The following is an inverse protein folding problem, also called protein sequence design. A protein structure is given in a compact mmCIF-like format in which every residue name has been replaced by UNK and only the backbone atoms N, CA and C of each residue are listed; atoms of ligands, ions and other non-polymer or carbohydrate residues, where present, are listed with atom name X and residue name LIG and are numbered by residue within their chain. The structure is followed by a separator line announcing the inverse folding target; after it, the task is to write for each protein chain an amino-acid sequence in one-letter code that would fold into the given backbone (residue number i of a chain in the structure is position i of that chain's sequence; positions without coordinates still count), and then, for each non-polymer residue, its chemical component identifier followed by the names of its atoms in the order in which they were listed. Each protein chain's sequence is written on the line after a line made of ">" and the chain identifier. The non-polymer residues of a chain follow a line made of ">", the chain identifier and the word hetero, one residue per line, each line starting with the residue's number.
data_IF_753681066927
#
_entry.id   IF_753681066927
#
_cell.length_a   1.000
_cell.length_b   1.000
_cell.length_c   1.000
_cell.angle_alpha   90.00
_cell.angle_beta   90.00
_cell.angle_gamma   90.00
#
_symmetry.space_group_name_H-M   'P 1'
#
loop_
_entity.id
_entity.type
_entity.pdbx_description
1 polymer ?
#
# COMPACT_ATOMS: atom_id res chain seq x y z
N UNK A 1 -46.29 -0.33 39.86
CA UNK A 1 -46.53 0.58 39.47
C UNK A 1 -45.13 1.43 39.45
N UNK A 2 -45.12 1.67 38.43
CA UNK A 2 -43.81 2.68 37.56
C UNK A 2 -44.10 4.06 38.57
N UNK A 3 -42.72 4.02 39.08
CA UNK A 3 -42.72 5.50 39.84
C UNK A 3 -42.59 6.51 38.93
N UNK A 4 -42.79 7.72 38.36
CA UNK A 4 -42.85 8.67 37.69
C UNK A 4 -41.41 9.13 38.21
N UNK A 5 -40.61 9.41 36.74
CA UNK A 5 -39.29 10.13 36.89
C UNK A 5 -39.30 11.08 38.11
N UNK A 6 -38.18 11.69 38.62
CA UNK A 6 -38.25 12.85 39.62
C UNK A 6 -37.18 14.52 38.70
N UNK A 7 -37.95 15.11 37.85
CA UNK A 7 -37.25 15.85 36.99
C UNK A 7 -36.39 16.74 38.65
N UNK A 8 -35.16 16.92 38.32
CA UNK A 8 -34.77 18.04 38.86
C UNK A 8 -34.36 19.61 37.76
N UNK A 9 -34.75 20.70 38.46
CA UNK A 9 -34.79 21.70 37.67
C UNK A 9 -33.41 22.86 38.62
N UNK A 10 -33.32 23.46 37.61
CA UNK A 10 -32.35 24.80 37.40
C UNK A 10 -32.83 26.22 37.08
N UNK A 11 -32.30 27.28 37.39
CA UNK A 11 -32.92 28.42 37.31
C UNK A 11 -32.05 29.25 36.35
N UNK A 12 -32.17 29.56 35.24
CA UNK A 12 -30.88 30.80 34.30
C UNK A 12 -32.22 31.49 33.70
N UNK A 13 -31.79 32.55 33.61
CA UNK A 13 -32.07 33.83 33.04
C UNK A 13 -33.90 33.75 33.36
N UNK A 14 -34.28 33.35 34.63
CA UNK A 14 -35.58 33.95 34.81
C UNK A 14 -36.77 32.53 34.69
N UNK A 15 -35.94 31.78 33.75
CA UNK A 15 -36.94 30.26 33.71
C UNK A 15 -36.05 29.07 33.92
N UNK A 16 -37.16 27.99 34.58
CA UNK A 16 -36.77 26.78 35.24
C UNK A 16 -36.38 25.97 34.03
N UNK A 17 -34.84 25.42 33.95
CA UNK A 17 -34.79 24.41 32.76
C UNK A 17 -34.51 23.03 33.51
N UNK A 18 -34.64 21.90 33.06
CA UNK A 18 -34.37 20.78 33.22
C UNK A 18 -33.37 20.19 33.37
N UNK A 19 -32.41 19.87 34.56
CA UNK A 19 -31.19 19.21 34.53
C UNK A 19 -31.34 18.12 34.20
N UNK A 20 -30.15 17.69 33.09
CA UNK A 20 -29.90 16.48 32.37
C UNK A 20 -28.61 16.20 33.27
N UNK A 21 -28.20 15.43 34.20
CA UNK A 21 -26.99 15.18 34.71
C UNK A 21 -26.98 13.62 35.20
N UNK A 22 -27.85 12.60 35.41
CA UNK A 22 -27.82 12.01 35.54
C UNK A 22 -28.41 10.61 34.11
N UNK A 23 -27.91 9.17 34.23
CA UNK A 23 -28.07 8.16 33.50
C UNK A 23 -30.36 8.23 32.66
N UNK A 24 -30.49 8.20 34.20
CA UNK A 24 -31.65 8.05 34.36
C UNK A 24 -32.40 9.47 33.77
N UNK A 25 -32.43 10.31 33.88
CA UNK A 25 -32.44 11.49 33.00
C UNK A 25 -32.58 11.51 31.92
N UNK A 26 -31.89 10.97 30.97
CA UNK A 26 -31.66 10.39 29.54
C UNK A 26 -32.35 9.36 29.09
N UNK A 27 -32.70 8.52 29.96
CA UNK A 27 -33.56 6.92 30.26
C UNK A 27 -34.82 7.63 30.02
N UNK A 28 -35.20 8.82 31.13
CA UNK A 28 -36.78 9.02 31.42
C UNK A 28 -37.21 10.16 30.14
N UNK A 29 -35.93 11.36 29.31
CA UNK A 29 -36.26 11.78 28.60
C UNK A 29 -37.34 11.79 27.87
N UNK A 30 -37.88 10.96 26.97
CA UNK A 30 -38.79 10.73 26.41
C UNK A 30 -40.29 10.95 27.39
N UNK A 31 -40.39 10.87 27.96
CA UNK A 31 -41.92 10.96 29.28
C UNK A 31 -41.68 12.66 29.65
N UNK A 32 -40.70 13.51 29.27
CA UNK A 32 -40.54 14.50 29.31
C UNK A 32 -41.57 15.53 28.75
N UNK A 33 -42.51 17.07 29.08
CA UNK A 33 -43.35 17.48 28.10
C UNK A 33 -42.31 18.47 27.32
N UNK A 34 -42.59 18.54 25.76
CA UNK A 34 -41.76 19.01 25.30
C UNK A 34 -41.64 20.87 25.60
N UNK A 35 -42.90 21.42 26.34
CA UNK A 35 -43.16 22.65 26.68
C UNK A 35 -41.76 23.02 27.61
N UNK A 36 -41.37 21.94 28.25
CA UNK A 36 -39.95 21.97 29.56
C UNK A 36 -38.81 22.07 28.69
N UNK A 37 -38.41 22.16 27.02
CA UNK A 37 -37.38 22.29 26.74
C UNK A 37 -36.79 23.35 26.29
N UNK A 38 -35.43 23.27 26.26
CA UNK A 38 -34.94 24.96 26.39
C UNK A 38 -35.26 25.27 24.54
N UNK A 39 -34.77 24.92 23.89
CA UNK A 39 -35.17 24.29 22.14
C UNK A 39 -35.55 23.07 21.57
N UNK A 40 -36.28 23.15 21.16
CA UNK A 40 -37.38 22.28 20.20
C UNK A 40 -36.24 21.80 18.61
N UNK A 41 -35.19 22.46 18.51
CA UNK A 41 -34.60 22.53 17.09
C UNK A 41 -33.16 23.09 17.66
N UNK A 42 -31.94 21.89 17.19
CA UNK A 42 -30.60 22.46 17.49
C UNK A 42 -30.21 22.43 15.79
N UNK A 43 -29.48 23.50 15.24
CA UNK A 43 -28.56 23.06 13.78
C UNK A 43 -27.02 22.54 14.23
N UNK A 44 -26.96 21.66 13.07
CA UNK A 44 -26.00 21.27 12.55
C UNK A 44 -24.33 21.83 12.60
N UNK A 45 -24.67 22.79 12.33
CA UNK A 45 -23.48 23.84 12.18
C UNK A 45 -23.28 24.81 12.82
N UNK A 46 -22.38 25.51 12.95
CA UNK A 46 -21.77 27.15 13.53
C UNK A 46 -22.13 26.74 15.52
N UNK A 47 -22.22 25.48 15.65
CA UNK A 47 -22.16 25.36 17.09
C UNK A 47 -20.17 24.94 17.35
N UNK A 48 -20.15 25.09 19.05
CA UNK A 48 -19.00 24.73 19.67
C UNK A 48 -19.23 23.39 19.51
N UNK A 49 -19.48 22.55 18.96
CA UNK A 49 -20.08 20.93 18.57
C UNK A 49 -18.98 20.67 17.41
N UNK A 50 -18.56 19.22 18.08
CA UNK A 50 -18.40 18.74 16.53
C UNK A 50 -19.54 18.21 15.24
N UNK A 51 -19.39 18.86 14.15
CA UNK A 51 -20.41 18.67 13.34
C UNK A 51 -20.55 17.43 12.89
N UNK A 52 -19.95 16.63 12.48
CA UNK A 52 -20.04 15.56 12.31
C UNK A 52 -20.44 14.56 12.77
N UNK A 53 -20.75 14.21 14.47
CA UNK A 53 -21.45 13.96 15.30
C UNK A 53 -23.12 14.54 15.18
N UNK A 54 -23.12 15.68 14.99
CA UNK A 54 -24.22 16.45 15.18
C UNK A 54 -25.00 15.64 13.29
N UNK A 55 -24.40 15.54 12.67
CA UNK A 55 -24.79 15.20 11.50
C UNK A 55 -25.00 13.42 10.94
N UNK A 56 -24.43 12.92 12.08
CA UNK A 56 -25.50 11.89 12.78
C UNK A 56 -26.75 11.53 12.99
N UNK A 57 -26.88 12.39 13.99
CA UNK A 57 -28.52 12.73 14.74
C UNK A 57 -29.38 13.23 13.89
N UNK A 58 -28.84 13.64 12.27
CA UNK A 58 -29.73 14.58 11.69
C UNK A 58 -30.00 13.44 10.78
N UNK A 59 -31.27 12.91 10.91
CA UNK A 59 -31.46 11.72 10.13
C UNK A 59 -32.43 11.72 8.87
N UNK A 60 -32.59 12.83 8.70
CA UNK A 60 -33.67 13.37 7.62
C UNK A 60 -32.63 14.18 6.42
N UNK A 61 -31.43 14.84 6.98
CA UNK A 61 -30.47 15.72 6.72
C UNK A 61 -30.63 17.06 6.07
N UNK A 62 -31.63 17.56 7.42
CA UNK A 62 -32.78 19.17 6.78
C UNK A 62 -31.16 20.18 7.61
N UNK A 63 -30.80 19.82 8.35
CA UNK A 63 -29.54 20.34 8.86
C UNK A 63 -29.82 21.15 10.47
N UNK A 64 -31.10 20.31 10.73
CA UNK A 64 -31.13 20.25 12.29
C UNK A 64 -32.21 19.28 12.76
N UNK A 65 -31.38 18.97 14.07
CA UNK A 65 -31.73 18.05 14.64
C UNK A 65 -33.38 18.55 15.54
N UNK A 66 -33.85 18.10 15.77
CA UNK A 66 -34.90 18.00 16.33
C UNK A 66 -35.59 16.91 17.62
N UNK A 67 -36.31 17.12 18.45
CA UNK A 67 -37.18 16.31 19.68
C UNK A 67 -36.92 14.61 19.49
N UNK A 68 -37.74 14.24 18.62
CA UNK A 68 -37.99 13.24 18.03
C UNK A 68 -36.62 12.20 17.34
N UNK A 69 -35.54 13.07 16.38
CA UNK A 69 -34.06 12.26 16.66
C UNK A 69 -32.77 12.20 17.47
N UNK A 70 -33.43 13.22 18.58
CA UNK A 70 -33.05 13.16 19.96
C UNK A 70 -32.90 11.99 20.80
N UNK A 71 -34.70 11.41 20.65
CA UNK A 71 -35.44 10.58 21.56
C UNK A 71 -34.58 9.33 20.69
N UNK A 72 -34.72 9.11 19.69
CA UNK A 72 -34.19 8.15 18.47
C UNK A 72 -32.83 7.65 19.33
N UNK A 73 -31.80 8.82 19.34
CA UNK A 73 -30.45 8.31 19.55
C UNK A 73 -30.15 8.01 20.65
N UNK A 74 -31.14 8.04 21.72
CA UNK A 74 -30.72 7.95 23.63
C UNK A 74 -31.33 6.18 23.09
N UNK A 75 -32.41 6.24 22.47
CA UNK A 75 -33.14 4.27 22.48
C UNK A 75 -32.44 3.75 21.59
N UNK A 76 -31.27 4.33 20.56
CA UNK A 76 -30.73 3.70 20.01
C UNK A 76 -29.14 3.42 21.23
N UNK A 77 -28.70 4.48 21.73
CA UNK A 77 -27.89 4.13 22.19
C UNK A 77 -27.69 3.08 23.86
N UNK A 78 -28.81 3.05 23.76
CA UNK A 78 -29.61 2.02 25.23
C UNK A 78 -29.00 0.79 25.26
N UNK A 79 -29.03 -0.28 24.36
CA UNK A 79 -29.15 -1.14 24.39
C UNK A 79 -27.34 -1.83 23.77
N UNK A 80 -26.38 -0.36 23.68
CA UNK A 80 -25.16 -0.27 23.51
C UNK A 80 -24.13 -0.76 25.01
N UNK A 81 -24.94 0.36 26.12
CA UNK A 81 -24.20 0.82 27.51
C UNK A 81 -24.51 0.12 28.64
N UNK A 82 -23.94 -0.40 29.65
CA UNK A 82 -24.22 -0.70 30.88
C UNK A 82 -24.84 -0.08 31.71
N UNK A 83 -24.23 1.51 31.39
CA UNK A 83 -25.04 2.58 32.10
C UNK A 83 -24.88 4.20 30.95
N UNK A 84 -25.98 5.07 30.82
CA UNK A 84 -25.95 6.16 29.67
C UNK A 84 -25.27 7.53 30.81
N UNK A 85 -25.34 7.20 31.59
CA UNK A 85 -24.13 7.81 32.17
C UNK A 85 -22.89 8.16 31.60
N UNK A 86 -22.49 7.22 30.67
CA UNK A 86 -21.05 7.49 30.11
C UNK A 86 -21.54 8.44 28.57
N UNK A 87 -22.74 8.25 28.46
CA UNK A 87 -22.87 9.90 27.62
C UNK A 87 -22.96 11.35 27.70
N UNK A 88 -22.91 11.46 29.17
CA UNK A 88 -22.54 12.61 29.63
C UNK A 88 -21.22 12.55 30.23
N UNK A 89 -20.31 11.77 30.27
CA UNK A 89 -18.92 12.22 30.89
C UNK A 89 -18.30 12.79 30.63
N UNK A 90 -18.37 13.27 29.20
CA UNK A 90 -17.35 14.77 28.55
C UNK A 90 -15.83 14.43 28.35
N UNK A 91 -15.94 12.71 28.01
CA UNK A 91 -14.88 12.30 27.90
C UNK A 91 -14.48 11.83 26.33
N UNK A 92 -12.97 11.99 26.06
CA UNK A 92 -12.29 11.40 24.58
C UNK A 92 -12.36 10.15 24.07
N UNK A 93 -13.04 9.29 25.12
CA UNK A 93 -12.93 7.83 25.47
C UNK A 93 -13.77 7.08 26.27
N UNK A 94 -13.64 6.14 25.97
CA UNK A 94 -15.05 4.85 26.33
C UNK A 94 -14.47 3.78 27.03
N UNK A 95 -14.44 3.65 27.79
CA UNK A 95 -14.14 2.15 28.79
C UNK A 95 -15.04 0.66 28.13
N UNK A 96 -13.79 0.18 27.54
CA UNK A 96 -14.67 -1.01 27.33
C UNK A 96 -15.52 -2.12 28.16
N UNK A 97 -15.15 -1.70 29.40
CA UNK A 97 -16.08 -2.51 30.33
C UNK A 97 -17.71 -1.75 30.44
N UNK A 98 -17.41 -0.76 29.64
CA UNK A 98 -19.17 0.39 29.62
C UNK A 98 -20.21 -0.19 28.76
N UNK A 99 -19.00 -1.35 27.51
CA UNK A 99 -20.26 -2.31 26.91
C UNK A 99 -21.45 -2.94 27.52
N UNK A 100 -22.75 -2.83 27.04
CA UNK A 100 -23.62 -4.19 27.42
C UNK A 100 -23.13 -5.74 27.55
N UNK A 101 -24.26 -5.75 27.82
CA UNK A 101 -24.15 -7.68 27.45
C UNK A 101 -25.31 -7.98 26.49
N UNK A 102 -25.34 -7.05 25.84
CA UNK A 102 -26.74 -7.10 24.75
C UNK A 102 -26.08 -7.49 23.89
N UNK A 103 -26.75 -8.36 22.44
CA UNK A 103 -26.18 -7.89 21.46
C UNK A 103 -25.48 -6.83 20.79
N UNK A 104 -25.94 -6.04 20.63
CA UNK A 104 -25.59 -4.79 19.93
C UNK A 104 -23.89 -4.48 20.90
N UNK A 105 -24.39 -3.84 22.31
CA UNK A 105 -23.24 -3.88 23.15
C UNK A 105 -22.26 -4.70 23.08
N UNK A 106 -22.27 -6.47 22.88
CA UNK A 106 -21.57 -7.34 22.64
C UNK A 106 -20.57 -6.78 20.97
N UNK A 107 -21.51 -6.91 19.94
CA UNK A 107 -20.95 -6.19 18.70
C UNK A 107 -20.41 -4.87 18.32
N UNK A 108 -20.57 -4.00 19.07
CA UNK A 108 -19.69 -2.81 19.21
C UNK A 108 -18.65 -3.22 20.46
N UNK A 109 -18.09 -3.75 21.62
CA UNK A 109 -17.57 -4.30 21.98
C UNK A 109 -16.05 -5.11 21.10
N UNK A 110 -16.95 -6.16 20.37
CA UNK A 110 -15.88 -6.64 19.68
C UNK A 110 -15.41 -5.80 18.08
N UNK A 111 -15.91 -4.95 17.82
CA UNK A 111 -15.53 -3.89 16.95
C UNK A 111 -14.81 -2.38 17.43
N UNK A 112 -14.73 -2.47 18.37
CA UNK A 112 -13.67 -1.44 19.35
C UNK A 112 -12.46 -2.69 19.64
N UNK A 113 -12.65 -3.70 20.51
CA UNK A 113 -11.59 -4.53 20.28
C UNK A 113 -10.25 -4.62 18.90
N UNK A 114 -11.41 -5.36 17.75
CA UNK A 114 -10.86 -5.27 16.71
C UNK A 114 -9.81 -3.80 15.85
N UNK A 115 -10.67 -2.73 16.60
CA UNK A 115 -10.44 -1.02 16.00
C UNK A 115 -8.76 -1.55 16.68
N UNK A 116 -8.67 -1.41 18.27
CA UNK A 116 -7.49 -1.35 19.02
C UNK A 116 -6.29 -2.55 18.68
N UNK A 117 -6.59 -3.80 18.14
CA UNK A 117 -5.48 -4.09 17.66
C UNK A 117 -5.01 -4.28 16.55
N UNK A 118 -6.03 -3.48 15.39
CA UNK A 118 -5.52 -3.15 14.47
C UNK A 118 -4.43 -1.94 14.27
N UNK A 119 -4.53 -1.38 15.43
CA UNK A 119 -3.67 -0.06 16.01
C UNK A 119 -2.54 -0.78 16.79
N UNK A 120 -2.35 -2.17 16.80
CA UNK A 120 -1.12 -2.38 17.94
C UNK A 120 -1.10 -2.44 18.94
N UNK A 121 -2.60 -1.79 19.94
CA UNK A 121 -3.25 -1.44 21.30
C UNK A 121 -4.24 -3.07 21.78
N UNK A 122 -3.60 -4.15 21.85
CA UNK A 122 -4.36 -5.36 22.22
C UNK A 122 -4.68 -5.12 23.56
N UNK A 123 -4.21 -4.73 24.67
CA UNK A 123 -3.94 -4.62 26.04
C UNK A 123 -4.48 -3.42 26.99
N UNK A 124 -4.70 -2.38 25.52
CA UNK A 124 -5.84 -1.33 26.06
C UNK A 124 -7.11 -1.76 26.53
N UNK A 125 -7.57 -0.94 28.19
CA UNK A 125 -8.71 -1.17 28.76
C UNK A 125 -10.20 -0.11 27.91
N UNK A 126 -9.45 0.91 26.93
CA UNK A 126 -10.50 2.10 26.82
C UNK A 126 -10.10 2.11 25.19
N UNK A 127 -11.03 2.45 23.99
CA UNK A 127 -11.18 3.33 22.81
C UNK A 127 -11.72 4.63 22.60
N UNK A 128 -10.48 5.38 22.07
CA UNK A 128 -10.29 6.85 22.03
C UNK A 128 -11.50 7.14 20.99
N UNK A 129 -12.13 8.54 20.39
CA UNK A 129 -12.60 8.37 19.40
C UNK A 129 -11.52 9.44 18.23
N UNK A 130 -10.26 9.20 18.73
CA UNK A 130 -8.82 9.11 17.65
C UNK A 130 -8.74 7.64 16.81
N UNK A 131 -9.05 7.00 18.02
CA UNK A 131 -8.86 5.46 17.40
C UNK A 131 -9.58 5.34 16.60
N UNK A 132 -10.87 5.47 16.52
CA UNK A 132 -12.20 5.09 15.62
C UNK A 132 -11.94 5.79 14.60
N UNK A 133 -11.52 6.75 14.22
CA UNK A 133 -11.61 7.81 13.61
C UNK A 133 -10.37 7.60 12.91
N UNK A 134 -9.26 7.18 12.97
CA UNK A 134 -8.42 7.00 11.96
C UNK A 134 -8.08 5.53 11.05
N UNK A 135 -9.79 5.92 9.91
CA UNK A 135 -10.08 4.89 9.11
C UNK A 135 -8.62 4.70 8.11
N UNK A 136 -7.83 5.47 7.95
CA UNK A 136 -6.80 5.35 7.17
C UNK A 136 -5.52 4.19 7.61
N UNK A 137 -5.43 4.35 9.35
CA UNK A 137 -4.59 3.44 10.06
C UNK A 137 -5.82 1.86 10.04
N UNK A 138 -6.79 2.05 10.71
CA UNK A 138 -7.78 0.79 10.82
C UNK A 138 -7.30 -0.07 9.32
N UNK A 139 -8.01 0.31 8.07
CA UNK A 139 -7.89 -0.41 6.83
C UNK A 139 -6.48 -0.37 6.43
N UNK A 140 -5.39 0.69 6.91
CA UNK A 140 -3.82 0.13 6.02
C UNK A 140 -3.14 -0.84 7.17
N UNK A 141 -3.04 -1.48 8.48
CA UNK A 141 -3.28 -2.46 8.55
C UNK A 141 -3.76 -3.67 8.52
N UNK A 142 -4.47 -4.02 7.63
CA UNK A 142 -5.44 -5.23 7.24
C UNK A 142 -4.61 -5.64 6.21
N UNK A 143 -4.60 -6.83 5.84
CA UNK A 143 -3.91 -7.67 5.01
C UNK A 143 -4.59 -7.54 3.61
N UNK A 144 -6.24 -6.93 3.52
CA UNK A 144 -7.19 -6.90 2.44
C UNK A 144 -7.71 -5.51 2.78
N UNK A 145 -6.96 -3.98 2.53
CA UNK A 145 -7.30 -3.18 2.74
C UNK A 145 -8.98 -2.79 2.02
N UNK A 146 -8.98 -3.63 0.79
CA UNK A 146 -9.49 -3.20 -0.26
C UNK A 146 -10.04 -2.07 -1.19
N UNK A 147 -8.51 -1.45 -1.16
CA UNK A 147 -8.34 -0.47 -2.25
C UNK A 147 -7.85 -0.88 -3.46
N UNK A 148 -7.83 -2.18 -3.77
CA UNK A 148 -7.52 -3.15 -5.18
C UNK A 148 -5.65 -2.96 -5.72
N UNK A 149 -5.37 -2.70 -4.26
CA UNK A 149 -3.63 -3.32 -4.60
C UNK A 149 -3.26 -4.20 -3.94
N UNK A 150 -2.51 -5.30 -4.40
CA UNK A 150 -1.91 -6.13 -3.35
C UNK A 150 -0.54 -6.08 -3.38
N UNK A 151 -0.16 -6.37 -1.86
CA UNK A 151 1.32 -6.48 -1.64
C UNK A 151 2.06 -7.84 -1.56
N UNK A 152 3.16 -8.50 -1.22
CA UNK A 152 3.72 -9.41 -0.63
C UNK A 152 3.17 -9.83 -0.08
N UNK A 153 2.97 -9.08 1.26
CA UNK A 153 1.99 -9.07 2.64
C UNK A 153 0.97 -9.86 2.98
N UNK A 154 0.28 -9.37 1.47
CA UNK A 154 -1.53 -9.45 1.06
C UNK A 154 -1.91 -11.00 1.16
N UNK A 155 -0.41 -11.70 1.35
CA UNK A 155 -0.74 -13.48 0.87
C UNK A 155 -0.80 -14.07 1.91
N UNK A 156 -0.76 -15.36 2.65
CA UNK A 156 0.15 -15.97 3.21
C UNK A 156 0.62 -17.53 2.74
N UNK A 157 0.47 -17.66 1.25
CA UNK A 157 0.57 -18.33 -0.13
C UNK A 157 2.22 -17.81 0.03
N UNK A 158 3.06 -18.48 0.21
CA UNK A 158 4.68 -18.22 -0.62
C UNK A 158 5.07 -17.99 -1.56
N UNK A 159 4.31 -18.41 -2.61
CA UNK A 159 4.63 -18.72 -4.26
C UNK A 159 3.72 -17.55 -4.83
N UNK A 160 2.30 -17.38 -4.07
CA UNK A 160 1.70 -15.48 -4.41
C UNK A 160 2.43 -14.84 -4.45
N UNK A 161 3.16 -14.52 -2.83
CA UNK A 161 4.00 -13.41 -2.71
C UNK A 161 4.85 -13.17 -3.46
N UNK A 162 5.75 -14.01 -3.71
CA UNK A 162 6.91 -14.32 -4.48
C UNK A 162 6.33 -13.92 -6.03
N UNK A 163 5.64 -14.13 -6.82
CA UNK A 163 4.58 -13.44 -7.84
C UNK A 163 4.52 -11.87 -7.73
N UNK A 164 3.86 -11.46 -6.70
CA UNK A 164 3.80 -10.10 -6.41
C UNK A 164 4.88 -9.76 -6.43
N UNK A 165 5.58 -10.03 -5.83
CA UNK A 165 7.19 -9.10 -6.07
C UNK A 165 8.09 -8.99 -6.94
N UNK A 166 7.85 -9.92 -8.10
CA UNK A 166 8.19 -10.19 -9.50
C UNK A 166 7.39 -9.44 -9.99
N UNK A 167 6.49 -9.32 -10.46
CA UNK A 167 5.56 -8.41 -10.90
C UNK A 167 5.48 -6.67 -10.28
N UNK A 168 6.38 -6.42 -9.32
CA UNK A 168 6.43 -4.93 -9.08
C UNK A 168 7.91 -4.72 -9.07
N UNK A 169 8.76 -6.00 -9.41
CA UNK A 169 10.31 -5.37 -9.67
C UNK A 169 10.79 -4.90 -11.25
N UNK A 170 9.10 -5.50 -11.97
CA UNK A 170 9.27 -5.53 -13.45
C UNK A 170 8.25 -4.21 -14.09
N UNK A 171 7.25 -3.57 -13.19
CA UNK A 171 6.35 -2.53 -13.59
C UNK A 171 6.11 -1.65 -12.38
N UNK A 172 7.25 -1.44 -11.23
CA UNK A 172 7.48 -0.20 -10.26
C UNK A 172 6.16 -0.14 -9.88
N UNK A 173 5.09 -1.02 -9.47
CA UNK A 173 4.09 -0.77 -8.70
C UNK A 173 3.13 0.69 -8.61
N UNK A 174 1.98 -0.08 -8.13
CA UNK A 174 1.37 1.48 -7.31
C UNK A 174 1.01 1.68 -5.81
N UNK A 175 1.14 3.02 -5.14
CA UNK A 175 0.88 3.25 -3.90
C UNK A 175 -0.52 1.92 -3.05
N UNK A 176 -0.27 0.86 -2.42
CA UNK A 176 -1.02 0.90 -1.53
C UNK A 176 -1.81 1.95 -0.55
N UNK A 177 -2.76 1.46 0.48
CA UNK A 177 -3.25 2.98 1.46
C UNK A 177 -2.27 2.63 2.56
N UNK A 178 -1.24 1.15 2.80
CA UNK A 178 -0.38 1.71 3.49
C UNK A 178 0.98 2.05 3.29
N UNK A 179 0.85 2.38 1.92
CA UNK A 179 1.50 3.17 1.24
C UNK A 179 3.34 2.25 0.67
N UNK A 180 3.20 1.44 1.19
CA UNK A 180 3.77 0.24 0.84
C UNK A 180 3.45 0.13 -0.77
N UNK A 181 4.87 -0.30 -1.77
CA UNK A 181 4.38 -0.51 -3.47
C UNK A 181 3.44 -1.76 -3.47
N UNK A 182 2.49 -1.57 -4.10
CA UNK A 182 1.82 -2.89 -5.00
C UNK A 182 1.47 -3.29 -6.03
N UNK A 183 0.49 -4.54 -6.19
CA UNK A 183 0.03 -4.57 -7.66
C UNK A 183 -1.09 -4.13 -7.77
N UNK A 184 -1.73 -3.35 -8.85
CA UNK A 184 -3.71 -2.98 -8.88
C UNK A 184 -3.56 -4.13 -10.40
N UNK A 185 -5.22 -4.11 -10.80
CA UNK A 185 -5.14 -4.80 -11.81
C UNK A 185 -4.66 -4.89 -13.05
N UNK A 186 -4.45 -3.43 -13.26
CA UNK A 186 -4.09 -3.07 -14.89
C UNK A 186 -2.46 -3.18 -14.71
N UNK A 187 -1.59 -3.23 -13.53
CA UNK A 187 -0.43 -3.63 -13.59
C UNK A 187 0.09 -5.45 -13.45
N UNK A 188 -0.92 -5.91 -13.06
CA UNK A 188 -0.97 -7.35 -13.29
C UNK A 188 -1.32 -7.90 -14.83
N UNK A 189 -2.28 -7.21 -15.34
CA UNK A 189 -2.68 -7.50 -16.90
C UNK A 189 -1.62 -7.36 -17.40
N UNK A 190 -0.46 -6.26 -17.55
CA UNK A 190 0.29 -5.56 -18.27
C UNK A 190 1.65 -6.82 -18.05
N UNK A 191 1.59 -7.06 -16.61
CA UNK A 191 2.41 -8.08 -16.47
C UNK A 191 2.26 -9.39 -17.34
N UNK A 192 1.07 -10.05 -17.39
CA UNK A 192 0.98 -11.32 -17.99
C UNK A 192 0.84 -10.71 -19.59
N UNK A 193 0.44 -10.12 -20.19
CA UNK A 193 0.54 -9.60 -22.02
C UNK A 193 2.28 -9.57 -22.20
N UNK A 194 2.99 -9.12 -21.30
CA UNK A 194 4.31 -8.88 -21.42
C UNK A 194 5.21 -10.14 -21.14
N UNK A 195 4.54 -10.95 -20.42
CA UNK A 195 5.09 -11.78 -20.22
C UNK A 195 4.84 -13.33 -21.23
N UNK A 196 3.79 -13.02 -21.30
CA UNK A 196 3.27 -14.35 -22.42
C UNK A 196 4.08 -13.66 -24.23
N UNK A 197 4.05 -12.58 -24.31
CA UNK A 197 4.57 -12.04 -25.74
C UNK A 197 6.35 -12.39 -25.60
N UNK A 198 6.66 -12.53 -24.13
CA UNK A 198 8.16 -12.59 -24.01
C UNK A 198 8.39 -14.63 -24.11
N UNK A 199 7.31 -15.06 -23.99
CA UNK A 199 7.71 -16.54 -24.21
C UNK A 199 6.93 -16.57 -25.64
N UNK A 200 6.13 -16.29 -26.19
CA UNK A 200 5.87 -16.43 -28.18
C UNK A 200 7.31 -15.60 -28.43
N UNK A 201 7.99 -14.83 -28.28
CA UNK A 201 9.27 -14.34 -28.96
C UNK A 201 10.53 -15.60 -28.67
N UNK A 202 10.68 -15.81 -27.07
CA UNK A 202 11.23 -16.91 -26.66
C UNK A 202 11.42 -18.32 -28.20
N UNK A 203 10.03 -18.95 -27.90
CA UNK A 203 9.76 -19.62 -28.45
C UNK A 203 10.22 -19.90 -30.38
N UNK A 204 9.71 -18.35 -30.70
CA UNK A 204 10.30 -18.49 -32.15
C UNK A 204 11.97 -18.32 -31.96
N UNK A 205 12.79 -18.60 -31.29
CA UNK A 205 14.36 -18.68 -31.92
C UNK A 205 14.48 -20.17 -31.08
N UNK A 206 13.48 -21.24 -31.23
CA UNK A 206 13.53 -22.70 -31.44
C UNK A 206 13.67 -22.79 -33.04
N UNK A 207 13.20 -22.01 -34.07
CA UNK A 207 12.87 -22.38 -35.37
C UNK A 207 14.30 -22.80 -36.05
N UNK A 208 14.49 -23.52 -36.77
CA UNK A 208 15.53 -23.89 -37.95
C UNK A 208 16.18 -22.40 -38.81
N UNK A 209 15.23 -21.29 -38.98
CA UNK A 209 15.52 -20.37 -39.42
C UNK A 209 16.73 -19.23 -38.31
N UNK A 210 16.57 -19.74 -36.96
CA UNK A 210 17.46 -18.93 -35.68
C UNK A 210 18.43 -20.02 -35.60
N UNK A 211 18.43 -21.15 -35.45
CA UNK A 211 19.24 -22.27 -35.38
C UNK A 211 19.92 -22.80 -36.24
N UNK A 212 20.53 -22.31 -37.23
CA UNK A 212 20.75 -22.49 -38.56
C UNK A 212 21.69 -23.86 -38.41
N UNK A 213 22.38 -24.16 -37.31
CA UNK A 213 23.40 -24.97 -37.16
C UNK A 213 22.50 -25.39 -36.22
N UNK A 214 21.66 -26.02 -35.68
CA UNK A 214 20.41 -27.00 -34.98
C UNK A 214 21.41 -26.71 -33.66
N UNK A 215 21.63 -27.61 -32.67
CA UNK A 215 22.36 -27.44 -31.68
C UNK A 215 23.51 -27.18 -31.10
N UNK A 216 24.10 -27.17 -32.26
CA UNK A 216 25.58 -26.66 -32.71
C UNK A 216 25.59 -25.16 -32.78
N UNK A 217 24.44 -24.20 -33.01
CA UNK A 217 24.26 -22.89 -32.58
C UNK A 217 24.74 -21.84 -31.49
N UNK A 218 24.55 -22.12 -30.61
CA UNK A 218 24.80 -21.75 -29.78
C UNK A 218 26.31 -21.61 -29.08
N UNK A 219 26.53 -22.67 -29.87
CA UNK A 219 27.97 -23.21 -29.11
C UNK A 219 29.00 -22.34 -30.53
N UNK A 220 28.45 -22.10 -31.16
CA UNK A 220 29.07 -21.52 -32.90
C UNK A 220 28.59 -19.68 -32.37
N UNK A 221 27.65 -19.32 -32.01
CA UNK A 221 27.27 -17.66 -31.52
C UNK A 221 28.52 -17.51 -30.54
N UNK A 222 29.08 -18.01 -30.04
CA UNK A 222 29.76 -18.28 -28.41
C UNK A 222 31.15 -17.98 -28.98
N UNK A 223 31.40 -19.17 -30.52
CA UNK A 223 33.10 -18.64 -30.85
C UNK A 223 33.21 -17.41 -31.57
N UNK A 224 32.31 -17.31 -32.50
CA UNK A 224 32.08 -15.87 -32.84
C UNK A 224 32.65 -14.36 -31.78
N UNK A 225 31.61 -14.69 -30.96
CA UNK A 225 31.71 -13.58 -29.56
C UNK A 225 33.20 -13.82 -29.29
N UNK A 226 33.52 -14.76 -28.54
CA UNK A 226 34.81 -14.81 -28.26
C UNK A 226 36.21 -14.03 -28.92
N UNK A 227 35.72 -14.08 -30.50
CA UNK A 227 36.98 -13.60 -31.43
C UNK A 227 36.73 -12.36 -31.72
N UNK A 228 35.31 -11.51 -31.65
CA UNK A 228 34.64 -10.57 -32.20
C UNK A 228 35.56 -9.21 -31.79
N UNK A 229 36.37 -9.25 -30.66
CA UNK A 229 36.88 -8.04 -30.23
C UNK A 229 38.38 -7.69 -31.09
N UNK A 230 38.73 -9.18 -31.34
CA UNK A 230 40.27 -9.26 -32.07
C UNK A 230 39.36 -9.49 -33.73
N UNK A 231 38.56 -9.40 -34.17
CA UNK A 231 38.39 -9.27 -35.36
C UNK A 231 38.14 -7.92 -35.74
N UNK A 232 37.47 -7.18 -35.00
CA UNK A 232 36.91 -5.78 -35.07
C UNK A 232 37.99 -5.03 -35.01
N UNK A 233 39.53 -5.15 -34.02
CA UNK A 233 40.77 -4.51 -33.68
C UNK A 233 41.38 -4.73 -35.09
N UNK A 234 41.81 -5.74 -35.61
CA UNK A 234 42.31 -5.72 -37.21
C UNK A 234 41.27 -5.18 -38.07
N UNK A 235 40.32 -5.79 -38.14
CA UNK A 235 39.41 -4.43 -38.92
C UNK A 235 40.03 -2.93 -39.28
N UNK A 236 40.11 -2.71 -37.56
CA UNK A 236 39.92 -1.00 -37.46
C UNK A 236 41.37 -0.37 -37.45
N UNK A 237 42.19 -1.08 -37.57
CA UNK A 237 43.87 -1.08 -37.73
C UNK A 237 44.02 -1.25 -39.02
N UNK A 238 43.28 -2.15 -39.74
CA UNK A 238 43.20 -1.96 -41.70
C UNK A 238 42.45 -0.99 -42.30
N UNK A 239 41.57 -0.19 -41.71
CA UNK A 239 41.17 1.11 -42.07
C UNK A 239 41.74 2.12 -41.15
N UNK A 240 42.55 2.18 -40.51
CA UNK A 240 43.96 3.10 -39.90
C UNK A 240 45.05 2.85 -41.27
N UNK A 241 45.69 2.50 -41.65
CA UNK A 241 46.78 1.85 -42.35
C UNK A 241 45.84 2.40 -43.66
N UNK A 242 44.61 2.25 -44.10
CA UNK A 242 44.31 2.72 -45.68
C UNK A 242 44.06 4.51 -45.85
N UNK A 243 43.61 4.38 -44.62
CA UNK A 243 43.41 6.07 -44.38
C UNK A 243 44.70 7.28 -44.60
N UNK A 244 45.73 6.48 -43.78
CA UNK A 244 47.23 7.12 -43.96
C UNK A 244 48.35 5.89 -43.71
N UNK A 245 49.22 5.94 -44.82
CA UNK A 245 50.24 4.96 -44.65
C UNK A 245 51.36 5.07 -43.90
N UNK A 246 50.95 6.41 -43.17
CA UNK A 246 52.05 6.45 -42.18
C UNK A 246 51.75 6.12 -40.76
N UNK A 247 50.58 5.40 -40.92
CA UNK A 247 49.84 4.57 -39.07
C UNK A 247 50.06 3.07 -39.73
N UNK A 248 50.47 2.46 -40.96
CA UNK A 248 50.74 1.02 -41.23
C UNK A 248 52.17 0.26 -40.51
N UNK A 249 52.89 0.93 -40.01
CA UNK A 249 53.81 0.54 -39.16
C UNK A 249 53.50 0.56 -37.77
N UNK A 250 53.03 1.49 -37.09
CA UNK A 250 52.58 1.52 -35.69
C UNK A 250 51.29 0.53 -35.34
N UNK A 251 50.35 0.10 -36.98
CA UNK A 251 49.54 -0.75 -36.12
C UNK A 251 49.88 -2.44 -36.68
N UNK A 252 51.56 -2.23 -37.42
CA UNK A 252 51.50 -3.83 -36.91
C UNK A 252 52.69 -4.39 -36.14
N UNK A 253 53.72 -3.12 -35.11
CA UNK A 253 54.22 -3.47 -33.95
C UNK A 253 55.09 -3.21 -34.09
N UNK A 254 56.30 -3.38 -33.41
CA UNK A 254 57.58 -2.67 -33.70
C UNK A 254 58.57 -3.88 -33.42
N UNK A 255 59.68 -4.28 -34.39
CA UNK A 255 60.69 -5.42 -34.89
C UNK A 255 61.08 -5.87 -32.96
N UNK A 256 61.15 -4.70 -32.13
CA UNK A 256 62.16 -5.14 -30.87
C UNK A 256 60.66 -5.96 -29.99
N UNK A 257 59.53 -5.64 -30.37
CA UNK A 257 58.59 -6.18 -29.12
C UNK A 257 58.46 -8.31 -29.59
N UNK A 258 58.46 -8.07 -31.14
CA UNK A 258 58.51 -9.48 -31.86
C UNK A 258 60.89 -10.18 -30.86
N UNK A 259 61.10 -9.66 -30.75
CA UNK A 259 62.28 -10.43 -30.25
C UNK A 259 62.25 -10.31 -28.89
N UNK A 260 61.55 -9.54 -28.01
CA UNK A 260 61.07 -9.67 -27.06
C UNK A 260 60.12 -10.85 -26.37
N UNK A 261 59.61 -11.69 -27.43
CA UNK A 261 58.76 -12.17 -27.51
C UNK A 261 59.18 -13.71 -27.64
N UNK A 262 60.49 -13.81 -28.44
CA UNK A 262 61.29 -15.06 -29.16
C UNK A 262 62.20 -15.40 -28.23
N UNK A 263 62.51 -14.59 -26.81
CA UNK A 263 62.98 -14.66 -25.94
C UNK A 263 62.74 -15.55 -24.67
N UNK A 264 61.25 -15.87 -24.98
CA UNK A 264 60.53 -16.91 -24.19
C UNK A 264 60.18 -18.27 -25.01
N UNK A 265 59.09 -19.22 -24.28
CA UNK A 265 59.01 -20.39 -24.81
C UNK A 265 57.41 -20.10 -25.54
N UNK A 266 57.87 -19.94 -26.53
CA UNK A 266 56.21 -19.61 -28.11
C UNK A 266 55.48 -21.25 -27.58
N UNK A 267 54.29 -20.52 -26.92
CA UNK A 267 52.83 -21.42 -27.06
C UNK A 267 52.00 -20.78 -27.30
N UNK A 268 51.27 -21.89 -28.09
CA UNK A 268 49.85 -21.16 -29.19
C UNK A 268 48.87 -20.27 -28.52
N UNK A 269 48.90 -20.98 -26.90
CA UNK A 269 48.04 -19.92 -25.63
C UNK A 269 48.80 -18.81 -24.66
N UNK A 270 49.55 -18.56 -25.62
CA UNK A 270 50.60 -17.11 -24.74
C UNK A 270 49.47 -16.11 -24.39
N UNK A 271 49.47 -15.63 -23.46
CA UNK A 271 48.65 -14.33 -23.37
C UNK A 271 48.94 -13.09 -23.93
N UNK A 272 50.28 -13.52 -24.34
CA UNK A 272 51.31 -12.50 -24.79
C UNK A 272 51.50 -11.93 -26.00
N UNK A 273 50.39 -13.08 -27.07
CA UNK A 273 50.44 -12.50 -28.47
C UNK A 273 48.30 -12.59 -28.36
N UNK A 274 47.71 -12.56 -27.49
CA UNK A 274 46.50 -11.93 -27.48
C UNK A 274 46.43 -10.16 -27.95
N UNK A 275 47.52 -9.72 -27.79
CA UNK A 275 47.49 -8.32 -27.88
C UNK A 275 47.91 -7.94 -29.21
N UNK A 276 48.25 -9.11 -30.41
CA UNK A 276 48.75 -8.41 -31.63
C UNK A 276 47.55 -8.70 -33.08
N UNK A 277 47.76 -8.13 -33.65
CA UNK A 277 47.02 -7.78 -34.74
C UNK A 277 46.57 -9.56 -34.95
N UNK A 278 45.41 -9.77 -35.55
CA UNK A 278 44.90 -11.18 -36.11
C UNK A 278 45.41 -11.68 -37.29
N UNK A 279 46.28 -10.95 -38.30
CA UNK A 279 47.30 -10.70 -39.42
C UNK A 279 47.52 -9.44 -39.26
N UNK A 280 48.59 -9.92 -40.42
CA UNK A 280 49.81 -8.83 -40.80
C UNK A 280 48.30 -7.47 -41.21
N UNK A 281 48.58 -6.33 -41.09
CA UNK A 281 47.78 -5.78 -41.33
C UNK A 281 48.51 -4.74 -42.81
N UNK A 282 47.77 -4.84 -43.68
CA UNK A 282 47.85 -4.16 -45.29
C UNK A 282 46.88 -2.83 -45.11
N UNK A 283 47.44 -2.09 -46.31
CA UNK A 283 46.32 -0.94 -47.08
C UNK A 283 46.09 -1.37 -48.33
#
# INVERSE_FOLDING_TARGET
>A
MSTAHIWQFYRIGGFDQVALTTADDLANLHTLDQKLWAALSCPVKGLELDEKTLALLDTDNDGRIRAPELLAAIAWAKPYFKDLAVLLSGKDSLALDAFADTAEGKSALASARRILASLGKTDATAISLADASDTARLFAATKLNGDGVVIPSSTSDPALADLIADILATTGGTPDRSTAPGVNPALADTFFVDAAALVAWSEKAATPAVLTLGAATPAAAAAVTAVRATVDDYFARARLAAFDARALAAVNRAESEYLALAAKDLSITSAEIAGFPLARVAA
#
